data_IF_556306068215
#
_entry.id   IF_556306068215
#
_cell.length_a   1.000
_cell.length_b   1.000
_cell.length_c   1.000
_cell.angle_alpha   90.00
_cell.angle_beta   90.00
_cell.angle_gamma   90.00
#
_symmetry.space_group_name_H-M   'P 1'
#
loop_
_entity.id
_entity.type
_entity.pdbx_description
1 polymer ?
#
# COMPACT_ATOMS: atom_id res chain seq x y z
N UNK A 1 9.58 -1.30 14.74
CA UNK A 1 8.82 -2.88 14.66
C UNK A 1 8.12 -3.44 15.74
N UNK A 2 7.10 -3.94 15.62
CA UNK A 2 6.67 -4.62 16.95
C UNK A 2 6.46 -6.01 16.11
N UNK A 3 6.67 -7.04 16.95
CA UNK A 3 6.22 -8.45 16.82
C UNK A 3 4.78 -8.54 16.72
N UNK A 4 4.24 -9.05 15.62
CA UNK A 4 3.25 -9.73 15.27
C UNK A 4 2.34 -10.56 15.87
N UNK A 5 3.50 -11.34 17.22
CA UNK A 5 2.84 -12.78 18.04
C UNK A 5 2.39 -11.94 19.10
N UNK A 6 3.40 -10.67 19.61
CA UNK A 6 3.06 -10.27 21.13
C UNK A 6 2.09 -8.80 20.94
N UNK A 7 1.45 -9.16 19.07
CA UNK A 7 -0.19 -8.25 18.93
C UNK A 7 -0.86 -8.47 17.73
N UNK A 8 -1.45 -10.34 18.23
CA UNK A 8 -1.74 -11.17 17.38
C UNK A 8 -3.29 -10.23 17.46
N UNK A 9 -3.85 -10.00 18.18
CA UNK A 9 -5.08 -9.59 18.29
C UNK A 9 -5.44 -8.60 16.92
N UNK A 10 -4.60 -7.49 17.13
CA UNK A 10 -4.36 -6.09 16.11
C UNK A 10 -4.50 -7.16 15.08
N UNK A 11 -3.65 -8.13 14.59
CA UNK A 11 -2.96 -8.71 13.20
C UNK A 11 -4.45 -9.52 12.69
N UNK A 12 -5.04 -10.07 13.80
CA UNK A 12 -6.44 -10.91 13.34
C UNK A 12 -7.28 -9.82 13.15
N UNK A 13 -7.70 -8.89 13.95
CA UNK A 13 -8.95 -7.90 13.56
C UNK A 13 -8.58 -7.26 12.21
N UNK A 14 -7.69 -6.95 11.99
CA UNK A 14 -6.90 -6.36 10.67
C UNK A 14 -7.21 -7.08 9.23
N UNK A 15 -6.79 -8.39 9.38
CA UNK A 15 -7.10 -9.29 8.53
C UNK A 15 -8.41 -9.73 7.96
N UNK A 16 -9.55 -9.43 8.94
CA UNK A 16 -10.84 -10.43 9.22
C UNK A 16 -11.46 -9.10 8.49
N UNK A 17 -11.12 -7.70 9.36
CA UNK A 17 -11.57 -6.46 8.38
C UNK A 17 -11.15 -6.33 6.45
N UNK A 18 -9.49 -7.11 5.86
CA UNK A 18 -9.24 -6.77 4.79
C UNK A 18 -10.41 -8.10 4.15
N UNK A 19 -10.91 -9.01 4.59
CA UNK A 19 -11.28 -10.53 3.43
C UNK A 19 -12.35 -9.77 3.82
N UNK A 20 -12.94 -9.09 4.93
CA UNK A 20 -14.59 -9.00 4.75
C UNK A 20 -15.02 -7.79 3.77
N UNK A 21 -14.05 -6.63 3.32
CA UNK A 21 -14.10 -6.03 2.23
C UNK A 21 -13.66 -6.60 1.36
N UNK A 22 -13.14 -7.75 0.77
CA UNK A 22 -13.02 -8.45 -0.51
C UNK A 22 -11.28 -8.40 -1.19
N UNK A 23 -10.78 -7.86 0.28
CA UNK A 23 -9.51 -7.20 -0.58
C UNK A 23 -8.05 -8.18 -0.26
N UNK A 24 -8.57 -8.93 0.10
CA UNK A 24 -7.35 -9.95 0.97
C UNK A 24 -8.39 -11.03 0.56
N UNK A 25 -7.93 -12.41 -0.35
CA UNK A 25 -8.34 -13.91 0.27
C UNK A 25 -8.67 -14.57 1.32
N UNK A 26 -9.33 -15.13 1.40
CA UNK A 26 -9.78 -15.45 2.52
C UNK A 26 -8.44 -16.88 3.10
N UNK A 27 -8.51 -17.66 3.83
CA UNK A 27 -8.09 -18.85 4.39
C UNK A 27 -8.16 -19.89 3.38
N UNK A 28 -6.83 -20.20 2.81
CA UNK A 28 -6.68 -21.48 2.50
C UNK A 28 -6.22 -22.88 2.97
N UNK A 29 -7.23 -24.15 2.47
CA UNK A 29 -6.38 -25.19 3.51
C UNK A 29 -4.83 -25.16 3.17
N UNK A 30 -4.30 -25.69 3.49
CA UNK A 30 -2.95 -26.61 2.89
C UNK A 30 -2.51 -27.23 2.70
N UNK A 31 -1.71 -26.77 1.24
CA UNK A 31 -1.77 -27.67 -0.58
C UNK A 31 -2.87 -26.79 -1.34
N UNK A 32 -3.61 -26.34 -0.96
CA UNK A 32 -4.63 -25.81 -2.19
C UNK A 32 -3.99 -24.74 -3.20
N UNK A 33 -2.77 -24.00 -2.83
CA UNK A 33 -1.68 -23.00 -3.05
C UNK A 33 -0.82 -23.66 -3.47
N UNK A 34 -0.37 -23.75 -4.46
CA UNK A 34 1.00 -24.74 -5.06
C UNK A 34 1.55 -23.17 -5.44
N UNK A 35 3.47 -23.41 -4.77
CA UNK A 35 3.97 -22.17 -5.00
C UNK A 35 3.78 -21.02 -4.04
N UNK A 36 2.80 -21.15 -3.40
CA UNK A 36 2.96 -20.02 -2.21
C UNK A 36 4.31 -19.38 -1.63
N UNK A 37 4.28 -18.17 -1.72
CA UNK A 37 5.28 -17.16 -1.38
C UNK A 37 4.83 -16.38 -0.03
N UNK A 38 5.53 -16.44 0.94
CA UNK A 38 5.37 -16.23 2.09
C UNK A 38 6.04 -15.18 2.57
N UNK A 39 5.97 -13.40 3.02
CA UNK A 39 6.01 -12.24 3.50
C UNK A 39 6.05 -12.00 4.65
N UNK A 40 6.89 -12.00 6.08
CA UNK A 40 6.38 -11.57 7.06
C UNK A 40 5.53 -10.04 7.24
N UNK A 41 4.65 -10.18 8.22
CA UNK A 41 3.96 -9.22 9.26
C UNK A 41 4.88 -8.71 10.03
N UNK A 42 4.63 -7.16 10.03
CA UNK A 42 5.19 -6.23 10.59
C UNK A 42 3.96 -5.41 11.07
N UNK A 43 3.46 -4.99 12.80
CA UNK A 43 2.88 -3.82 12.87
C UNK A 43 3.53 -2.85 13.06
N UNK A 44 2.94 -1.75 13.61
CA UNK A 44 3.74 -0.29 13.59
C UNK A 44 2.02 0.52 14.55
N UNK A 45 2.31 1.00 16.00
CA UNK A 45 1.54 2.18 16.51
C UNK A 45 1.31 3.43 15.89
N UNK A 46 0.35 3.94 15.57
CA UNK A 46 -0.28 5.36 14.77
C UNK A 46 -0.24 6.16 16.22
N UNK A 47 -0.22 7.66 15.47
CA UNK A 47 -0.21 8.42 16.34
C UNK A 47 -1.33 8.74 17.33
N UNK A 48 -2.54 7.98 17.18
CA UNK A 48 -3.62 7.94 17.71
C UNK A 48 -3.75 6.86 18.53
N UNK A 49 -3.85 6.91 19.90
CA UNK A 49 -4.08 5.68 20.77
C UNK A 49 -5.06 4.28 19.68
N UNK A 50 -4.68 3.10 20.23
CA UNK A 50 -5.25 1.93 19.85
C UNK A 50 -5.19 1.76 18.40
N UNK A 51 -4.95 2.53 17.61
CA UNK A 51 -4.76 2.53 15.90
C UNK A 51 -3.25 1.60 15.55
N UNK A 52 -3.07 0.73 14.39
CA UNK A 52 -2.10 0.58 13.83
C UNK A 52 -2.22 0.48 12.74
N UNK A 53 -0.72 0.41 12.06
CA UNK A 53 -0.61 -0.01 10.75
C UNK A 53 0.31 -0.97 10.58
N UNK A 54 -0.25 -2.30 9.81
CA UNK A 54 0.08 -3.11 9.32
C UNK A 54 1.20 -3.33 8.05
N UNK A 55 2.30 -3.75 8.14
CA UNK A 55 3.12 -3.57 7.09
C UNK A 55 3.56 -5.36 6.51
N UNK A 56 3.23 -5.25 5.35
CA UNK A 56 3.63 -6.61 4.58
C UNK A 56 5.23 -6.45 4.08
N UNK A 57 6.01 -6.85 4.86
CA UNK A 57 7.45 -6.94 4.21
C UNK A 57 7.77 -7.74 2.94
N UNK A 58 7.06 -7.36 1.61
CA UNK A 58 7.39 -7.27 0.67
C UNK A 58 9.28 -7.56 -0.18
N UNK A 59 10.16 -6.81 1.06
CA UNK A 59 11.62 -7.20 0.88
C UNK A 59 12.27 -8.25 0.96
N UNK A 60 11.16 -9.66 1.66
CA UNK A 60 11.74 -10.77 2.52
C UNK A 60 11.34 -11.84 1.48
N UNK A 61 12.10 -13.31 1.81
CA UNK A 61 13.56 -12.96 2.16
C UNK A 61 14.12 -12.42 0.70
N UNK A 62 15.90 -11.69 0.64
CA UNK A 62 16.18 -10.98 0.22
C UNK A 62 16.72 -11.97 -0.64
N UNK A 63 16.48 -11.40 -1.96
CA UNK A 63 17.06 -12.30 -3.32
C UNK A 63 16.34 -13.46 -3.97
N UNK A 64 14.81 -13.52 -3.27
CA UNK A 64 13.84 -14.28 -3.66
C UNK A 64 12.93 -13.91 -3.02
N UNK A 65 12.90 -12.44 -2.70
CA UNK A 65 11.04 -11.73 -2.21
C UNK A 65 10.10 -11.60 -3.54
N UNK A 66 8.75 -11.15 -3.21
CA UNK A 66 8.11 -10.46 -4.32
C UNK A 66 8.37 -9.46 -4.96
N UNK A 67 9.19 -8.47 -4.72
CA UNK A 67 9.72 -7.47 -4.87
C UNK A 67 11.24 -7.69 -6.19
N UNK A 68 11.71 -8.88 -5.88
CA UNK A 68 13.26 -9.26 -6.89
C UNK A 68 12.81 -9.84 -7.74
N UNK A 69 11.23 -9.98 -7.73
CA UNK A 69 10.93 -11.38 -8.80
C UNK A 69 10.08 -9.83 -10.30
N UNK A 70 9.85 -8.95 -9.95
CA UNK A 70 9.54 -7.85 -10.27
C UNK A 70 10.19 -7.28 -11.81
N UNK A 71 10.28 -7.23 -13.08
CA UNK A 71 11.12 -6.73 -13.82
C UNK A 71 11.41 -5.55 -13.69
N UNK A 72 11.98 -5.12 -14.07
CA UNK A 72 12.34 -3.21 -14.20
C UNK A 72 11.32 -3.00 -15.06
N UNK A 73 11.55 -3.80 -16.51
CA UNK A 73 10.13 -2.77 -17.39
C UNK A 73 9.09 -2.47 -16.61
N UNK A 74 8.45 -3.41 -15.71
CA UNK A 74 7.01 -3.61 -15.44
C UNK A 74 7.25 -2.30 -14.49
N UNK A 75 8.24 -2.09 -13.44
CA UNK A 75 8.46 -1.45 -11.99
C UNK A 75 8.70 -0.02 -12.61
N UNK A 76 8.68 0.51 -14.06
CA UNK A 76 8.96 1.64 -14.25
C UNK A 76 8.25 3.03 -14.20
N UNK A 77 8.68 3.92 -13.03
CA UNK A 77 7.79 4.91 -12.85
C UNK A 77 8.04 5.93 -12.83
N UNK A 78 7.11 7.11 -13.91
CA UNK A 78 7.61 8.49 -13.95
C UNK A 78 6.85 9.28 -13.00
N UNK A 79 7.54 10.20 -12.06
CA UNK A 79 7.05 10.89 -11.36
C UNK A 79 7.28 12.35 -11.45
N UNK A 80 5.99 13.34 -11.00
CA UNK A 80 6.44 14.83 -11.57
C UNK A 80 7.27 15.07 -10.12
N UNK A 81 8.07 15.66 -10.39
CA UNK A 81 9.08 16.00 -9.15
C UNK A 81 8.08 17.44 -8.80
N UNK A 82 8.50 17.96 -7.55
CA UNK A 82 7.90 18.96 -6.50
C UNK A 82 8.32 20.48 -7.07
N UNK A 83 9.49 20.55 -7.81
CA UNK A 83 9.81 21.27 -8.39
C UNK A 83 9.40 21.77 -10.02
N UNK A 84 8.81 20.59 -10.76
CA UNK A 84 8.26 20.78 -11.73
C UNK A 84 6.89 20.90 -11.47
N UNK A 85 6.10 20.17 -10.20
CA UNK A 85 4.79 20.68 -9.83
C UNK A 85 4.58 22.27 -9.21
N UNK A 86 5.40 22.90 -8.69
CA UNK A 86 5.57 24.04 -7.97
C UNK A 86 5.41 24.90 -9.25
N UNK A 87 6.45 24.05 -10.25
CA UNK A 87 6.66 25.91 -11.03
C UNK A 87 5.37 25.83 -12.11
N UNK A 88 4.44 24.51 -12.45
CA UNK A 88 3.25 24.16 -13.17
C UNK A 88 2.25 25.43 -12.38
N UNK A 89 2.29 24.67 -11.25
CA UNK A 89 1.26 25.72 -9.97
C UNK A 89 1.67 27.08 -9.93
N UNK A 90 2.75 27.70 -10.01
CA UNK A 90 2.90 29.05 -9.96
C UNK A 90 2.63 29.57 -11.05
N UNK A 91 3.22 28.90 -12.34
CA UNK A 91 2.26 29.73 -13.58
C UNK A 91 0.94 29.99 -13.64
N UNK A 92 0.54 28.57 -13.52
CA UNK A 92 -0.83 28.98 -13.57
C UNK A 92 -1.94 29.51 -12.27
N UNK A 93 -1.49 29.89 -11.03
CA UNK A 93 -1.66 30.55 -10.00
C UNK A 93 -1.33 32.32 -10.75
N UNK A 94 -0.56 32.70 -10.82
CA UNK A 94 0.03 33.55 -11.72
C UNK A 94 -1.00 34.17 -12.66
N UNK A 95 -1.54 33.29 -13.55
CA UNK A 95 -2.52 33.73 -14.71
C UNK A 95 -4.15 33.48 -14.17
N UNK A 96 -4.58 33.47 -12.87
CA UNK A 96 -5.75 33.51 -12.17
C UNK A 96 -5.90 34.62 -11.33
N UNK A 97 -6.87 35.33 -11.26
CA UNK A 97 -7.59 36.68 -10.92
C UNK A 97 -7.26 36.67 -9.03
N UNK A 98 -7.35 37.50 -8.42
CA UNK A 98 -7.11 37.52 -7.18
C UNK A 98 -8.56 36.93 -6.43
N UNK A 99 -8.87 36.35 -5.63
CA UNK A 99 -9.64 35.25 -5.42
C UNK A 99 -9.45 34.65 -5.31
N UNK A 100 -8.99 33.98 -6.59
CA UNK A 100 -9.49 31.99 -6.75
C UNK A 100 -8.69 31.13 -5.93
N UNK A 101 -9.67 30.27 -5.69
CA UNK A 101 -9.74 29.18 -4.31
C UNK A 101 -9.00 27.84 -5.05
N UNK A 102 -8.17 27.22 -4.46
CA UNK A 102 -7.40 26.20 -4.44
C UNK A 102 -8.10 25.17 -3.70
N UNK A 103 -8.52 23.57 -4.37
CA UNK A 103 -9.02 22.45 -3.68
C UNK A 103 -7.83 21.33 -3.99
N UNK A 104 -7.64 20.87 -2.42
CA UNK A 104 -6.82 19.72 -2.83
C UNK A 104 -7.77 18.21 -2.04
N UNK A 105 -7.67 17.46 -2.89
CA UNK A 105 -8.52 15.83 -2.93
C UNK A 105 -7.30 14.96 -2.70
N UNK A 106 -7.78 14.37 -1.84
CA UNK A 106 -6.73 13.14 -0.96
C UNK A 106 -7.79 11.73 -1.50
N UNK A 107 -7.04 10.99 -2.18
CA UNK A 107 -7.84 9.82 -2.29
C UNK A 107 -7.72 8.42 -1.78
N UNK A 108 -8.44 8.39 -0.68
CA UNK A 108 -8.12 7.32 0.44
C UNK A 108 -8.22 6.15 -0.26
N UNK A 109 -7.03 5.12 0.40
CA UNK A 109 -6.57 4.01 0.30
C UNK A 109 -6.53 3.54 -1.15
N UNK A 110 -5.62 4.47 -1.75
CA UNK A 110 -5.73 4.54 -3.03
C UNK A 110 -5.07 3.09 -3.72
N UNK A 111 -3.93 2.77 -2.90
CA UNK A 111 -3.60 1.52 -3.83
C UNK A 111 -4.50 0.13 -3.48
N UNK A 112 -5.92 0.25 -2.29
CA UNK A 112 -6.50 -1.09 -2.76
C UNK A 112 -7.86 -0.53 -3.12
N UNK A 113 -8.14 0.84 -4.40
CA UNK A 113 -8.97 0.49 -4.80
C UNK A 113 -8.63 0.14 -6.56
N UNK A 114 -7.00 -0.14 -7.05
CA UNK A 114 -6.77 -0.67 -8.40
C UNK A 114 -6.64 -2.25 -8.08
N UNK A 115 -7.60 -2.72 -8.81
CA UNK A 115 -7.82 -4.20 -8.50
C UNK A 115 -6.51 -5.13 -8.86
N UNK A 116 -5.84 -6.50 -8.34
CA UNK A 116 -4.71 -7.02 -9.05
C UNK A 116 -5.21 -7.89 -9.86
N UNK A 117 -4.63 -8.04 -10.88
CA UNK A 117 -4.82 -9.19 -11.94
C UNK A 117 -5.00 -10.79 -11.38
N UNK A 118 -6.15 -11.23 -11.39
CA UNK A 118 -6.00 -12.82 -11.23
C UNK A 118 -4.53 -13.84 -11.81
N UNK A 119 -4.00 -13.53 -12.09
CA UNK A 119 -3.01 -14.43 -12.47
C UNK A 119 -1.95 -14.01 -11.64
N UNK A 120 -1.91 -12.68 -10.99
CA UNK A 120 -0.90 -12.42 -10.08
C UNK A 120 -1.61 -12.46 -8.49
N UNK A 121 -2.74 -12.95 -8.19
CA UNK A 121 -3.29 -12.91 -6.92
C UNK A 121 -2.57 -14.71 -6.08
#
# INVERSE_FOLDING_TARGET
MLSCLEHSDVVQAYIEKEVSLGRVLGLFSEGEVPGLHTSPFEVIPKKAPGTWRLIVDLTSPHGASVNDGISEDLSSLSYVTVSQWTSLIADKVCSLSPGTLLAKLDVKSAFRIVPVHPADR
#
